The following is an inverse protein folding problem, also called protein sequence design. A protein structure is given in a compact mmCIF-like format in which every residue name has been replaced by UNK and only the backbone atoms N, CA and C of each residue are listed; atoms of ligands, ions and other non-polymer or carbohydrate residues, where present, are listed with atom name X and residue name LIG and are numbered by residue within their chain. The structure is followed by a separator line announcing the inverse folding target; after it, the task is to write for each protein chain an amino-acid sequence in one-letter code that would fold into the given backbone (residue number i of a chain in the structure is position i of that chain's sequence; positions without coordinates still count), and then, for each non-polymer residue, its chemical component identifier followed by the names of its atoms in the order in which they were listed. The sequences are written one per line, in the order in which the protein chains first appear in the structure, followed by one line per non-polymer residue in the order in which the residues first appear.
data_IF_732584213198
#
_entry.id   IF_732584213198
#
_cell.length_a   1.000
_cell.length_b   1.000
_cell.length_c   1.000
_cell.angle_alpha   90.00
_cell.angle_beta   90.00
_cell.angle_gamma   90.00
#
_symmetry.space_group_name_H-M   'P 1'
#
loop_
_entity.id
_entity.type
_entity.pdbx_description
1 polymer ?
#
# COMPACT_ATOMS: atom_id res chain seq x y z
N UNK A 1 31.15 53.61 11.95
CA UNK A 1 31.02 54.24 10.43
C UNK A 1 31.86 53.39 9.91
N UNK A 2 31.48 52.12 9.18
CA UNK A 2 30.66 53.25 7.76
C UNK A 2 29.81 51.83 7.28
N UNK A 3 28.53 52.42 7.03
CA UNK A 3 27.40 51.55 6.13
C UNK A 3 27.98 51.73 4.65
N UNK A 4 27.63 50.22 4.35
CA UNK A 4 27.23 49.90 2.89
C UNK A 4 25.96 49.85 2.48
N UNK A 5 24.98 50.17 1.49
CA UNK A 5 24.00 50.00 1.88
C UNK A 5 23.10 49.00 0.26
N UNK A 6 22.11 48.23 1.24
CA UNK A 6 21.39 47.44 0.78
C UNK A 6 20.76 47.97 -0.53
N UNK A 7 21.50 47.58 -1.26
CA UNK A 7 20.70 47.57 -3.11
C UNK A 7 19.95 46.50 -3.80
N UNK A 8 18.69 47.23 -3.50
CA UNK A 8 17.42 46.41 -3.88
C UNK A 8 17.57 46.35 -5.17
N UNK A 9 17.77 44.65 -5.51
CA UNK A 9 17.53 44.25 -6.79
C UNK A 9 16.46 43.88 -6.86
N UNK A 10 15.60 43.92 -8.19
CA UNK A 10 14.11 43.38 -8.41
C UNK A 10 14.46 42.04 -8.79
N UNK A 11 14.07 40.81 -8.09
CA UNK A 11 13.65 39.07 -8.01
C UNK A 11 13.85 39.28 -9.49
N UNK A 12 14.07 38.71 -10.02
CA UNK A 12 14.06 38.36 -11.40
C UNK A 12 13.18 37.00 -11.25
N UNK A 13 12.04 36.96 -11.35
CA UNK A 13 10.73 35.94 -11.20
C UNK A 13 11.42 34.85 -12.38
N UNK A 14 11.97 33.67 -11.91
CA UNK A 14 11.91 32.64 -12.44
C UNK A 14 10.66 32.00 -12.73
N UNK A 15 10.23 32.58 -14.64
CA UNK A 15 8.66 31.50 -14.99
C UNK A 15 9.01 30.18 -14.78
N UNK A 16 8.66 29.80 -13.51
CA UNK A 16 8.49 28.30 -12.68
C UNK A 16 7.52 27.48 -13.63
N UNK A 17 8.31 26.65 -14.90
CA UNK A 17 7.62 25.39 -15.15
C UNK A 17 5.89 25.61 -14.65
N UNK A 18 5.55 26.37 -15.39
CA UNK A 18 3.56 25.50 -15.20
C UNK A 18 3.47 24.11 -15.86
N UNK A 19 2.80 23.40 -14.53
CA UNK A 19 2.11 21.68 -14.56
C UNK A 19 1.17 22.61 -15.46
N UNK A 20 1.36 21.87 -17.13
CA UNK A 20 0.63 22.06 -18.74
C UNK A 20 -1.40 21.25 -17.94
N UNK A 21 -2.00 21.82 -16.96
CA UNK A 21 -3.26 21.44 -17.28
C UNK A 21 -4.18 22.21 -17.32
N UNK A 22 -5.28 21.38 -17.83
CA UNK A 22 -6.00 22.20 -18.95
C UNK A 22 -7.01 23.35 -18.09
N UNK A 23 -6.88 24.48 -18.60
CA UNK A 23 -7.68 25.57 -17.60
C UNK A 23 -8.58 26.07 -18.19
N UNK A 24 -10.25 25.62 -18.02
CA UNK A 24 -11.20 26.62 -18.67
C UNK A 24 -11.25 27.94 -18.03
N UNK A 25 -11.34 28.66 -19.46
CA UNK A 25 -11.30 30.12 -19.00
C UNK A 25 -12.64 30.71 -19.75
N UNK A 26 -13.04 31.94 -19.50
CA UNK A 26 -14.04 32.44 -19.77
C UNK A 26 -14.16 33.32 -21.23
N UNK A 27 -14.98 32.68 -22.02
CA UNK A 27 -14.81 33.25 -23.50
C UNK A 27 -14.76 32.04 -24.47
N UNK A 28 -15.30 31.22 -23.90
CA UNK A 28 -15.60 29.73 -25.35
C UNK A 28 -14.73 29.37 -25.58
N UNK A 29 -13.39 29.26 -25.07
CA UNK A 29 -11.94 29.28 -25.84
C UNK A 29 -10.95 28.19 -24.63
N UNK A 30 -10.45 26.97 -24.87
CA UNK A 30 -9.76 25.99 -24.46
C UNK A 30 -8.30 26.94 -24.94
N UNK A 31 -7.15 27.14 -24.07
CA UNK A 31 -6.26 27.04 -24.08
C UNK A 31 -5.08 26.11 -23.47
N UNK A 32 -4.41 25.70 -24.52
CA UNK A 32 -3.49 24.37 -24.40
C UNK A 32 -2.13 24.89 -24.50
N UNK A 33 -1.33 25.18 -23.56
CA UNK A 33 0.39 25.73 -23.96
C UNK A 33 0.47 27.32 -24.43
N UNK A 34 0.68 27.54 -25.88
CA UNK A 34 0.44 28.46 -26.46
C UNK A 34 -0.67 28.52 -27.84
N UNK A 35 -1.33 27.66 -27.95
CA UNK A 35 -2.62 26.97 -28.81
C UNK A 35 -3.75 27.71 -28.29
N UNK A 36 -4.88 27.95 -29.02
CA UNK A 36 -6.24 28.16 -28.55
C UNK A 36 -7.63 27.56 -29.28
N UNK A 37 -7.91 26.36 -28.72
CA UNK A 37 -9.21 25.92 -29.43
C UNK A 37 -10.64 26.69 -29.23
N UNK A 38 -11.19 26.45 -29.93
CA UNK A 38 -12.92 26.74 -29.55
C UNK A 38 -13.33 25.53 -28.48
N UNK A 39 -13.98 25.79 -27.79
CA UNK A 39 -15.07 25.57 -27.00
C UNK A 39 -16.21 24.62 -27.73
N UNK A 40 -16.34 23.56 -28.43
CA UNK A 40 -16.95 22.86 -29.46
C UNK A 40 -17.90 22.08 -28.39
N UNK A 41 -18.64 21.30 -28.76
CA UNK A 41 -19.33 20.31 -27.60
C UNK A 41 -18.65 18.95 -27.60
N UNK A 42 -18.37 18.44 -29.14
CA UNK A 42 -17.14 17.49 -29.51
C UNK A 42 -16.12 17.60 -28.66
N UNK A 43 -15.22 18.57 -28.85
CA UNK A 43 -14.17 18.74 -28.58
C UNK A 43 -14.25 18.31 -27.15
N UNK A 44 -15.42 18.92 -26.36
CA UNK A 44 -15.81 18.71 -24.58
C UNK A 44 -15.84 17.84 -24.22
N UNK A 45 -16.46 16.39 -25.06
CA UNK A 45 -16.88 15.13 -24.89
C UNK A 45 -15.39 14.42 -24.94
N UNK A 46 -14.55 14.54 -26.06
CA UNK A 46 -13.17 13.67 -26.32
C UNK A 46 -12.13 14.40 -24.68
N UNK A 47 -12.21 15.34 -23.86
CA UNK A 47 -11.48 16.13 -23.35
C UNK A 47 -11.75 15.55 -22.04
N UNK A 48 -12.80 15.72 -21.47
CA UNK A 48 -13.58 15.62 -20.16
C UNK A 48 -14.71 14.21 -19.53
N UNK A 49 -15.14 13.62 -21.24
CA UNK A 49 -16.14 12.38 -20.47
C UNK A 49 -15.32 11.10 -20.71
N UNK A 50 -15.48 10.22 -19.87
CA UNK A 50 -14.94 8.67 -20.15
C UNK A 50 -15.64 7.92 -21.24
N UNK A 51 -16.56 8.26 -21.62
CA UNK A 51 -17.98 7.66 -22.31
C UNK A 51 -18.17 8.58 -23.77
N UNK A 52 -17.47 9.42 -24.64
CA UNK A 52 -17.78 10.72 -25.08
C UNK A 52 -19.32 10.15 -25.82
N UNK A 53 -19.95 11.08 -26.13
CA UNK A 53 -20.88 10.98 -27.42
C UNK A 53 -20.65 11.52 -28.48
N UNK A 54 -20.51 10.21 -29.37
CA UNK A 54 -20.07 10.16 -30.72
C UNK A 54 -19.89 11.15 -31.87
N UNK A 55 -21.77 11.37 -31.68
CA UNK A 55 -22.53 11.84 -31.89
C UNK A 55 -22.36 13.42 -32.45
N UNK A 56 -21.89 14.29 -31.58
CA UNK A 56 -21.54 15.30 -31.44
C UNK A 56 -19.98 15.90 -31.53
N UNK A 57 -19.41 14.78 -32.45
CA UNK A 57 -18.01 14.80 -32.39
C UNK A 57 -17.68 14.66 -34.14
N UNK A 58 -17.00 15.95 -34.73
CA UNK A 58 -16.58 16.14 -35.72
C UNK A 58 -14.90 15.89 -35.96
N UNK A 59 -14.50 15.70 -36.99
CA UNK A 59 -13.48 15.60 -37.56
C UNK A 59 -12.55 16.44 -37.27
N UNK A 60 -12.90 17.49 -37.66
CA UNK A 60 -12.09 18.60 -36.58
C UNK A 60 -11.41 18.55 -34.87
N UNK A 61 -12.58 18.01 -34.13
CA UNK A 61 -12.82 18.11 -33.34
C UNK A 61 -11.80 16.87 -32.53
N UNK A 62 -11.75 15.67 -33.79
CA UNK A 62 -10.49 14.96 -33.40
C UNK A 62 -9.25 15.25 -33.67
N UNK A 63 -8.85 16.19 -34.39
CA UNK A 63 -7.68 16.75 -34.94
C UNK A 63 -7.31 17.98 -33.76
N UNK A 64 -8.04 18.16 -33.35
CA UNK A 64 -7.93 18.92 -32.56
C UNK A 64 -7.52 18.55 -30.82
N UNK A 65 -8.25 17.13 -30.67
CA UNK A 65 -8.20 16.56 -29.22
C UNK A 65 -6.62 15.99 -29.83
N UNK A 66 -6.55 15.55 -31.38
CA UNK A 66 -5.33 15.02 -31.18
C UNK A 66 -3.68 15.83 -30.78
N UNK A 67 -3.96 16.79 -31.43
CA UNK A 67 -3.01 17.94 -31.43
C UNK A 67 -2.67 17.63 -29.69
N UNK A 68 -3.77 18.83 -28.82
CA UNK A 68 -3.67 18.42 -27.17
C UNK A 68 -3.08 17.18 -26.81
N UNK A 69 -3.59 16.45 -27.11
CA UNK A 69 -2.97 14.97 -26.48
C UNK A 69 -1.60 15.41 -26.61
N UNK A 70 -0.80 15.43 -28.13
CA UNK A 70 0.04 15.33 -28.66
C UNK A 70 1.03 16.32 -27.73
N UNK A 71 0.66 17.62 -27.71
CA UNK A 71 0.80 18.44 -26.99
C UNK A 71 0.91 18.55 -25.40
N UNK A 72 0.26 18.00 -24.74
CA UNK A 72 0.03 18.50 -23.34
C UNK A 72 0.97 17.30 -22.91
N UNK A 73 1.40 15.92 -23.56
CA UNK A 73 2.42 15.13 -22.82
C UNK A 73 1.75 14.15 -22.18
N UNK A 74 0.76 14.03 -22.70
CA UNK A 74 -0.52 13.06 -22.06
C UNK A 74 -0.15 11.75 -21.91
N UNK A 75 -0.03 11.61 -23.55
CA UNK A 75 0.87 10.17 -23.83
C UNK A 75 1.97 9.23 -23.56
N UNK A 76 3.09 10.41 -23.55
CA UNK A 76 4.28 9.56 -23.22
C UNK A 76 5.46 10.66 -22.27
N UNK A 77 5.79 10.66 -20.82
CA UNK A 77 7.01 11.49 -20.96
C UNK A 77 8.06 11.15 -21.22
N UNK A 78 8.21 10.12 -22.18
CA UNK A 78 9.50 9.71 -22.96
C UNK A 78 9.20 8.58 -23.92
N UNK A 79 8.06 9.27 -25.14
CA UNK A 79 8.39 8.48 -26.37
C UNK A 79 9.07 9.60 -27.19
N UNK A 80 10.04 8.44 -27.98
CA UNK A 80 10.32 8.71 -28.73
C UNK A 80 10.29 7.64 -29.97
N UNK A 81 9.89 8.09 -31.16
CA UNK A 81 9.28 7.32 -32.20
C UNK A 81 10.49 6.90 -32.69
N UNK A 82 11.52 6.99 -32.39
CA UNK A 82 12.52 6.21 -33.09
C UNK A 82 13.70 5.21 -31.93
N UNK A 83 13.12 5.97 -30.56
CA UNK A 83 13.51 5.53 -29.44
C UNK A 83 13.61 3.70 -29.22
N UNK A 84 14.67 3.51 -29.10
CA UNK A 84 14.78 2.03 -28.63
C UNK A 84 14.03 1.45 -26.98
N UNK A 85 12.61 0.46 -27.08
CA UNK A 85 12.25 0.46 -25.76
C UNK A 85 13.16 0.52 -24.82
N UNK A 86 12.92 1.30 -23.64
CA UNK A 86 13.95 1.53 -22.79
C UNK A 86 13.70 -0.11 -22.02
N UNK A 87 15.24 -0.71 -22.16
CA UNK A 87 15.10 -1.79 -21.20
C UNK A 87 15.67 -0.85 -19.88
N UNK A 88 14.94 -1.67 -18.64
CA UNK A 88 15.24 -1.24 -17.12
C UNK A 88 16.89 -0.06 -16.73
N UNK A 89 16.23 0.69 -16.50
CA UNK A 89 17.87 1.30 -15.44
C UNK A 89 17.45 1.80 -14.36
N UNK A 90 17.50 1.10 -13.67
CA UNK A 90 17.68 1.37 -12.33
C UNK A 90 16.87 3.14 -11.94
N UNK A 91 16.39 3.07 -10.47
CA UNK A 91 16.40 3.92 -9.95
C UNK A 91 17.25 4.70 -9.73
N UNK A 92 16.75 6.22 -10.26
CA UNK A 92 17.64 7.74 -9.97
C UNK A 92 17.02 8.10 -8.36
N UNK A 93 18.00 8.04 -7.49
CA UNK A 93 17.45 8.49 -6.09
C UNK A 93 17.20 9.68 -5.64
N UNK A 94 16.93 10.66 -6.82
CA UNK A 94 16.67 12.02 -6.73
C UNK A 94 15.09 12.46 -7.36
N UNK A 95 14.44 11.41 -7.82
CA UNK A 95 12.94 11.61 -8.07
C UNK A 95 12.19 12.15 -6.99
N UNK A 96 11.58 13.18 -7.26
CA UNK A 96 10.69 13.35 -7.28
C UNK A 96 9.20 12.12 -6.87
N UNK A 97 8.59 12.14 -5.88
CA UNK A 97 7.62 11.21 -5.75
C UNK A 97 6.25 11.41 -6.26
N UNK A 98 6.00 11.18 -7.37
CA UNK A 98 4.66 12.15 -8.49
C UNK A 98 3.46 12.09 -7.10
N UNK A 99 3.09 13.42 -6.81
CA UNK A 99 1.35 13.20 -5.97
C UNK A 99 0.97 11.77 -5.80
N UNK A 100 0.13 11.17 -4.77
CA UNK A 100 -0.26 9.89 -4.71
C UNK A 100 -1.33 9.61 -6.00
N UNK A 101 -0.61 8.80 -6.48
CA UNK A 101 -1.63 8.22 -7.41
C UNK A 101 -3.41 8.02 -7.30
N UNK A 102 -4.21 8.35 -8.02
CA UNK A 102 -5.49 7.51 -7.92
C UNK A 102 -4.93 6.10 -7.90
N UNK A 103 -4.62 5.56 -7.01
CA UNK A 103 -4.40 4.42 -7.28
C UNK A 103 -4.07 3.17 -6.10
N UNK A 104 -3.89 4.06 -4.61
CA UNK A 104 -4.43 3.08 -3.77
C UNK A 104 -5.66 2.54 -3.34
N UNK A 105 -5.83 1.04 -3.70
CA UNK A 105 -7.76 0.91 -3.36
C UNK A 105 -7.76 0.96 -2.02
N UNK A 106 -8.07 2.47 -1.32
CA UNK A 106 -8.01 3.04 0.07
C UNK A 106 -10.00 2.75 -0.02
N UNK A 107 -10.32 1.83 0.88
CA UNK A 107 -11.26 1.45 1.63
C UNK A 107 -12.05 2.74 2.18
N UNK A 108 -13.09 2.81 2.20
CA UNK A 108 -13.97 3.99 2.86
C UNK A 108 -13.82 4.31 3.86
N UNK A 109 -13.30 3.49 4.86
CA UNK A 109 -12.85 3.75 6.19
C UNK A 109 -11.62 4.48 6.27
N UNK A 110 -10.65 3.86 5.28
CA UNK A 110 -9.12 4.43 5.34
C UNK A 110 -8.39 3.60 5.25
N UNK A 111 -8.53 2.23 5.02
CA UNK A 111 -7.77 0.83 4.79
C UNK A 111 -7.34 0.76 3.69
N UNK A 112 -6.25 -0.24 3.34
CA UNK A 112 -6.02 -0.62 2.27
C UNK A 112 -6.72 -1.55 1.85
N UNK A 113 -7.38 -1.72 0.35
CA UNK A 113 -7.54 -3.31 0.11
C UNK A 113 -6.33 -3.90 -1.04
N UNK A 114 -6.12 -4.94 -0.52
CA UNK A 114 -4.27 -5.69 -1.45
C UNK A 114 -5.22 -6.51 -2.93
N UNK A 115 -6.67 -6.61 -2.91
CA UNK A 115 -7.29 -6.99 -3.59
C UNK A 115 -6.78 -8.07 -4.33
N UNK A 116 -6.60 -9.24 -3.00
CA UNK A 116 -5.69 -10.28 -2.99
C UNK A 116 -4.64 -10.80 -3.58
N UNK A 117 -3.58 -9.82 -3.18
CA UNK A 117 -2.61 -9.79 -3.34
C UNK A 117 -1.42 -9.81 -2.08
N UNK A 118 -0.30 -10.30 -2.81
CA UNK A 118 0.93 -10.67 -1.52
C UNK A 118 1.36 -9.14 -1.28
N UNK A 119 1.73 -8.78 -0.11
CA UNK A 119 2.66 -7.73 0.27
C UNK A 119 3.89 -8.52 0.57
N UNK A 120 4.63 -8.09 0.15
CA UNK A 120 6.26 -8.90 0.34
C UNK A 120 7.33 -7.81 0.91
N UNK A 121 8.33 -8.05 1.46
CA UNK A 121 9.24 -7.37 2.34
C UNK A 121 9.10 -6.84 3.49
N UNK A 122 8.03 -7.12 4.13
CA UNK A 122 7.36 -7.24 5.47
C UNK A 122 8.52 -7.19 7.09
N UNK A 123 8.91 -6.20 7.15
CA UNK A 123 9.96 -6.22 8.35
C UNK A 123 8.87 -7.02 9.43
N UNK A 124 9.82 -7.29 10.38
CA UNK A 124 9.27 -7.57 11.61
C UNK A 124 8.56 -6.41 12.46
N UNK A 125 7.34 -6.73 13.48
CA UNK A 125 6.79 -5.21 13.88
C UNK A 125 7.50 -5.16 14.92
N UNK A 126 7.04 -4.02 15.34
CA UNK A 126 7.84 -3.08 16.57
C UNK A 126 6.62 -2.18 17.42
N UNK A 127 5.64 -2.36 16.73
CA UNK A 127 4.92 -1.40 17.38
C UNK A 127 3.22 -2.57 17.26
N UNK A 128 2.46 -2.15 18.27
CA UNK A 128 1.35 -2.79 18.52
C UNK A 128 0.25 -3.59 17.09
N UNK A 129 0.36 -1.84 16.23
CA UNK A 129 -0.37 -1.69 15.19
C UNK A 129 0.32 -2.20 14.05
N UNK A 130 1.43 -2.64 14.02
CA UNK A 130 2.15 -3.11 12.87
C UNK A 130 2.05 -4.11 11.97
N UNK A 131 2.02 -4.33 10.79
CA UNK A 131 1.82 -5.71 10.14
C UNK A 131 2.66 -6.52 10.83
N UNK A 132 2.17 -8.04 10.57
CA UNK A 132 2.89 -9.34 10.92
C UNK A 132 3.37 -9.83 9.91
N UNK A 133 4.36 -9.81 10.12
CA UNK A 133 4.92 -10.75 8.75
C UNK A 133 5.04 -12.74 8.75
N UNK A 134 4.27 -13.48 7.86
CA UNK A 134 4.52 -14.90 8.31
C UNK A 134 5.50 -15.32 8.79
N UNK A 135 6.77 -15.29 8.86
CA UNK A 135 8.05 -16.06 9.72
C UNK A 135 7.53 -15.26 10.84
N UNK A 136 7.43 -14.18 11.41
CA UNK A 136 6.82 -13.69 12.50
C UNK A 136 5.79 -14.53 13.54
N UNK A 137 5.01 -14.56 12.83
CA UNK A 137 3.62 -15.69 12.98
C UNK A 137 4.31 -16.87 13.16
N UNK A 138 4.67 -17.52 12.29
CA UNK A 138 5.24 -19.17 12.43
C UNK A 138 6.01 -19.60 13.89
N UNK A 139 7.01 -18.24 13.90
CA UNK A 139 7.92 -18.42 14.86
C UNK A 139 7.24 -18.39 16.28
N UNK A 140 6.11 -17.82 16.40
CA UNK A 140 5.22 -17.75 17.56
C UNK A 140 4.73 -18.81 17.84
N UNK A 141 3.92 -19.34 16.46
CA UNK A 141 3.07 -20.57 16.72
C UNK A 141 3.99 -21.40 17.21
N UNK A 142 5.06 -21.81 16.56
CA UNK A 142 6.05 -23.16 17.16
C UNK A 142 6.87 -23.04 18.39
N UNK A 143 6.76 -22.13 18.58
CA UNK A 143 7.49 -21.83 20.12
C UNK A 143 6.13 -22.04 21.29
N UNK A 144 5.32 -21.69 21.01
CA UNK A 144 3.75 -21.62 21.94
C UNK A 144 3.41 -23.23 21.64
N UNK A 145 3.91 -23.96 20.33
CA UNK A 145 3.73 -25.39 20.67
C UNK A 145 4.89 -26.44 21.41
N UNK A 146 5.94 -25.69 21.38
CA UNK A 146 6.72 -26.58 22.02
C UNK A 146 6.70 -25.93 23.65
N UNK A 147 6.17 -24.97 24.12
CA UNK A 147 5.76 -25.10 25.44
C UNK A 147 4.69 -25.60 25.95
N UNK A 148 3.60 -25.76 24.97
CA UNK A 148 2.72 -26.52 25.44
C UNK A 148 2.92 -28.04 25.42
N UNK A 149 3.83 -28.37 24.12
CA UNK A 149 4.05 -30.05 24.46
C UNK A 149 5.40 -30.33 25.71
N UNK A 150 5.88 -29.05 26.60
CA UNK A 150 6.75 -29.06 27.59
C UNK A 150 5.73 -29.78 28.83
N UNK A 151 4.99 -28.71 28.89
CA UNK A 151 3.62 -28.74 30.17
C UNK A 151 2.92 -29.78 30.14
N UNK A 152 2.83 -30.05 29.04
CA UNK A 152 1.94 -31.66 28.56
C UNK A 152 2.85 -32.88 29.25
N UNK A 153 3.97 -33.05 29.13
CA UNK A 153 4.91 -33.99 29.26
C UNK A 153 5.03 -34.01 30.82
N UNK A 154 5.10 -33.05 31.90
CA UNK A 154 5.20 -32.51 32.87
C UNK A 154 3.92 -32.87 33.91
N UNK A 155 2.80 -32.76 33.53
CA UNK A 155 1.67 -33.07 34.14
C UNK A 155 1.28 -34.83 33.78
N UNK A 156 2.09 -35.30 32.54
CA UNK A 156 1.65 -36.37 32.32
C UNK A 156 2.61 -37.38 33.66
N UNK A 157 3.69 -36.98 33.47
CA UNK A 157 4.87 -37.47 34.93
C UNK A 157 4.17 -37.65 36.13
N UNK A 158 3.20 -36.11 36.21
CA UNK A 158 2.80 -36.05 37.71
C UNK A 158 1.17 -36.86 37.84
N UNK A 159 0.92 -36.86 36.68
CA UNK A 159 -0.38 -37.98 36.94
C UNK A 159 -0.23 -39.56 37.04
N UNK A 160 1.17 -39.66 36.20
CA UNK A 160 1.53 -41.23 36.44
C UNK A 160 2.43 -41.47 37.97
N UNK A 161 2.53 -40.64 38.57
CA UNK A 161 3.65 -40.71 40.47
C UNK A 161 1.74 -40.62 40.53
N UNK A 162 1.11 -39.70 40.53
CA UNK A 162 -0.27 -39.80 41.49
C UNK A 162 -0.85 -41.04 41.29
N UNK A 163 -0.89 -41.37 40.12
CA UNK A 163 -1.98 -42.93 40.12
C UNK A 163 -0.79 -44.24 40.83
N UNK A 164 0.76 -44.02 40.73
CA UNK A 164 1.35 -45.10 41.91
C UNK A 164 0.93 -45.05 43.10
N UNK A 165 0.89 -43.89 43.50
CA UNK A 165 0.38 -43.21 44.97
C UNK A 165 -0.86 -43.95 45.50
N UNK A 166 -1.59 -43.48 44.98
CA UNK A 166 -3.11 -44.30 44.81
C UNK A 166 -3.24 -45.41 44.89
N UNK A 167 -2.83 -46.24 43.53
CA UNK A 167 -2.43 -47.56 44.04
C UNK A 167 -1.51 -48.26 45.38
N UNK A 168 -1.05 -47.47 46.07
CA UNK A 168 -0.08 -47.86 47.12
C UNK A 168 -1.04 -47.76 48.03
N UNK A 169 -1.59 -46.52 47.92
CA UNK A 169 -2.61 -46.07 49.66
C UNK A 169 -3.75 -47.24 49.76
N UNK A 170 -3.84 -48.19 48.30
CA UNK A 170 -5.33 -48.83 48.07
C UNK A 170 -4.67 -49.84 48.77
N UNK A 171 -3.99 -50.20 48.03
CA UNK A 171 -3.44 -52.03 49.01
C UNK A 171 -2.81 -51.95 50.57
N UNK A 172 -2.57 -50.65 50.65
CA UNK A 172 -2.40 -50.42 52.73
C UNK A 172 -3.65 -50.71 53.05
N UNK A 173 -5.12 -49.75 52.40
CA UNK A 173 -5.95 -49.73 53.21
C UNK A 173 -6.86 -51.30 52.96
N UNK A 174 -6.50 -51.86 51.93
CA UNK A 174 -6.75 -53.55 51.96
C UNK A 174 -6.55 -54.34 52.64
N UNK A 175 -4.89 -54.39 52.94
CA UNK A 175 -4.28 -54.49 53.88
C UNK A 175 -4.62 -54.62 55.66
N UNK A 176 -4.80 -53.20 55.49
CA UNK A 176 -5.72 -52.94 57.19
C UNK A 176 -6.75 -53.25 57.47
N UNK A 177 -8.06 -53.74 56.16
CA UNK A 177 -8.85 -54.11 56.24
C UNK A 177 -8.95 -55.37 56.83
N UNK A 178 -8.25 -56.57 56.31
CA UNK A 178 -7.94 -57.98 56.09
C UNK A 178 -7.67 -57.79 57.81
N UNK A 179 -6.42 -57.21 58.26
CA UNK A 179 -6.03 -57.50 60.00
C UNK A 179 -7.04 -57.28 60.77
N UNK A 180 -7.58 -56.12 60.43
CA UNK A 180 -9.08 -55.71 61.46
C UNK A 180 -9.83 -57.12 61.59
N UNK A 181 -10.55 -57.15 60.32
CA UNK A 181 -11.15 -59.20 60.81
C UNK A 181 -10.66 -60.01 61.19
N UNK A 182 -9.44 -60.35 61.52
CA UNK A 182 -8.64 -61.30 61.80
C UNK A 182 -7.85 -60.85 63.08
N UNK A 183 -8.10 -59.88 63.81
CA UNK A 183 -8.22 -60.07 65.45
C UNK A 183 -9.09 -59.82 66.27
N UNK A 184 -9.32 -60.48 67.35
CA UNK A 184 -10.52 -61.38 68.04
C UNK A 184 -10.83 -60.03 68.71
#
# INVERSE_FOLDING_TARGET
SDNIPFENSPLKQHENNSTLYLKKFKDNMISVANEQYSETPGLIELLFNKTPNVSLISDTDKKNYLKIINSTNTLYKRYDPDGSLMLDKGVDKNSYRGPPGYGFKVTTDGQYDMANKRLCNVASPKDANDAVSFGTMMTTINHELERIKQSIASIRNDVDVQKKNVSTMRNNFDIQKKYCIYTP
#
